data_IF_620993893797
#
_entry.id   IF_620993893797
#
_cell.length_a   1.000
_cell.length_b   1.000
_cell.length_c   1.000
_cell.angle_alpha   90.00
_cell.angle_beta   90.00
_cell.angle_gamma   90.00
#
_symmetry.space_group_name_H-M   'P 1'
#
loop_
_entity.id
_entity.type
_entity.pdbx_description
1 polymer ?
#
# COMPACT_ATOMS: atom_id res chain seq x y z
N UNK A 1 -12.41 6.81 -5.28
CA UNK A 1 -11.61 5.42 -5.28
C UNK A 1 -12.77 4.28 -5.44
N UNK A 2 -13.10 3.31 -6.13
CA UNK A 2 -14.18 2.40 -6.31
C UNK A 2 -13.54 1.35 -5.50
N UNK A 3 -12.02 0.84 -5.15
CA UNK A 3 -11.56 0.26 -4.60
C UNK A 3 -11.49 0.15 -3.04
N UNK A 4 -11.67 -0.89 -2.13
CA UNK A 4 -10.97 -0.25 -1.13
C UNK A 4 -9.40 -0.78 -0.89
N UNK A 5 -8.30 0.25 -0.55
CA UNK A 5 -6.96 -0.29 -0.68
C UNK A 5 -6.79 -0.59 1.15
N UNK A 6 -6.45 -1.46 1.91
CA UNK A 6 -5.81 -1.31 3.18
C UNK A 6 -4.00 -1.79 2.98
N UNK A 7 -3.69 -1.20 3.61
CA UNK A 7 -1.87 -1.19 3.56
C UNK A 7 -1.65 -1.99 5.20
N UNK A 8 -2.50 -2.35 5.92
CA UNK A 8 -2.38 -2.47 7.59
C UNK A 8 -3.41 -3.57 7.63
N UNK A 9 -3.19 -5.05 8.36
CA UNK A 9 -4.08 -5.55 8.74
C UNK A 9 -3.80 -6.45 10.54
N UNK A 10 -4.21 -6.21 11.59
CA UNK A 10 -4.33 -6.82 12.79
C UNK A 10 -3.84 -8.47 12.78
N UNK A 11 -2.99 -8.84 13.28
CA UNK A 11 -2.67 -10.38 13.12
C UNK A 11 -3.90 -11.03 14.14
N UNK A 12 -4.64 -9.87 14.76
CA UNK A 12 -5.84 -10.80 15.82
C UNK A 12 -6.71 -11.52 14.88
N UNK A 13 -7.90 -11.97 15.00
CA UNK A 13 -9.12 -12.32 14.79
C UNK A 13 -9.18 -12.41 12.94
N UNK A 14 -8.01 -13.20 12.67
CA UNK A 14 -7.78 -13.15 10.95
C UNK A 14 -8.68 -12.28 10.08
N UNK A 15 -7.94 -10.64 10.31
CA UNK A 15 -8.01 -9.46 9.81
C UNK A 15 -7.68 -9.83 8.65
N UNK A 16 -6.81 -10.19 7.97
CA UNK A 16 -6.15 -10.51 6.76
C UNK A 16 -6.66 -11.41 6.00
N UNK A 17 -7.69 -12.89 6.42
CA UNK A 17 -8.27 -14.10 5.52
C UNK A 17 -10.16 -13.26 5.38
N UNK A 18 -10.10 -12.19 6.54
CA UNK A 18 -11.42 -11.71 6.11
C UNK A 18 -11.38 -10.43 5.37
N UNK A 19 -10.36 -9.60 5.27
CA UNK A 19 -9.66 -8.93 4.29
C UNK A 19 -10.69 -7.36 4.94
N UNK A 20 -9.95 -6.93 6.26
CA UNK A 20 -10.97 -6.04 7.10
C UNK A 20 -9.10 -5.35 7.69
N UNK A 21 -9.14 -4.46 6.88
CA UNK A 21 -7.97 -3.93 7.47
C UNK A 21 -8.54 -2.29 7.46
N UNK A 22 -7.04 -1.43 7.61
CA UNK A 22 -6.89 -0.31 7.49
C UNK A 22 -6.36 0.38 6.55
N UNK A 23 -6.51 1.66 6.05
CA UNK A 23 -5.39 2.10 4.89
C UNK A 23 -4.56 3.37 5.74
N UNK A 24 -3.45 2.97 6.34
CA UNK A 24 -2.84 4.47 7.43
C UNK A 24 -1.50 4.52 6.97
N UNK A 25 -1.16 3.95 5.30
CA UNK A 25 0.07 4.49 5.27
C UNK A 25 0.49 4.63 3.73
N UNK A 26 0.82 5.98 3.84
CA UNK A 26 0.63 6.90 2.92
C UNK A 26 1.59 7.33 2.20
N UNK A 27 1.80 8.05 1.01
CA UNK A 27 2.95 8.76 0.21
C UNK A 27 2.18 10.26 -0.34
N UNK A 28 2.79 11.16 0.55
CA UNK A 28 2.15 12.50 0.32
C UNK A 28 3.93 13.04 -0.88
N UNK A 29 2.59 13.96 -1.69
CA UNK A 29 3.85 14.54 -2.99
C UNK A 29 3.40 15.72 -2.68
N UNK A 30 4.78 16.69 -2.76
CA UNK A 30 4.92 17.96 -3.53
C UNK A 30 4.57 17.89 -5.11
N UNK A 31 3.97 19.07 -4.84
CA UNK A 31 2.68 19.25 -6.43
C UNK A 31 4.35 18.58 -7.75
N UNK A 32 5.57 19.35 -7.28
CA UNK A 32 6.33 18.69 -8.47
C UNK A 32 6.79 17.58 -8.01
N UNK A 33 6.55 17.04 -7.32
CA UNK A 33 6.83 15.28 -7.65
C UNK A 33 5.56 14.58 -7.86
N UNK A 34 4.46 15.02 -7.60
CA UNK A 34 3.24 14.75 -7.97
C UNK A 34 3.13 14.77 -9.39
N UNK A 35 3.53 15.67 -10.44
CA UNK A 35 3.41 15.60 -11.93
C UNK A 35 4.77 14.43 -12.51
N UNK A 36 5.03 14.06 -11.82
CA UNK A 36 5.64 12.71 -12.10
C UNK A 36 5.24 11.49 -11.69
N UNK A 37 4.55 11.35 -11.25
CA UNK A 37 3.35 9.87 -10.40
C UNK A 37 3.03 9.65 -11.91
N UNK A 38 3.66 8.00 -11.78
CA UNK A 38 3.39 7.46 -12.75
C UNK A 38 2.84 5.78 -12.57
N UNK A 39 2.72 5.33 -11.50
CA UNK A 39 2.04 4.30 -10.83
C UNK A 39 2.23 4.46 -9.35
N UNK A 40 0.97 4.32 -8.31
CA UNK A 40 0.95 3.46 -6.86
C UNK A 40 0.73 2.16 -6.77
N UNK A 41 1.06 1.45 -6.33
CA UNK A 41 0.16 0.19 -6.13
C UNK A 41 0.75 -0.24 -4.70
N UNK A 42 -0.04 -0.86 -3.80
CA UNK A 42 0.18 -1.25 -2.45
C UNK A 42 -0.02 -2.66 -3.09
N UNK A 43 1.83 -3.66 -2.32
CA UNK A 43 2.40 -4.69 -2.65
C UNK A 43 1.63 -5.47 -1.65
N UNK A 44 0.47 -6.37 -1.57
CA UNK A 44 -0.54 -7.27 -0.64
C UNK A 44 -0.18 -8.39 -1.11
N UNK A 45 0.70 -8.90 -1.75
CA UNK A 45 1.57 -10.00 -2.35
C UNK A 45 2.43 -10.26 -1.25
N UNK A 46 3.04 -9.78 -0.67
CA UNK A 46 3.55 -9.18 0.93
C UNK A 46 3.20 -9.93 2.16
N UNK A 47 1.82 -9.77 2.41
CA UNK A 47 0.89 -9.99 3.33
C UNK A 47 1.10 -11.90 3.15
N UNK A 48 1.02 -12.49 1.88
CA UNK A 48 1.06 -14.30 2.04
C UNK A 48 2.65 -14.69 2.39
N UNK A 49 3.60 -14.05 2.49
CA UNK A 49 4.93 -14.16 2.66
C UNK A 49 4.69 -15.16 4.56
N UNK A 50 5.50 -16.26 4.30
CA UNK A 50 5.98 -16.97 6.22
C UNK A 50 6.33 -15.28 7.16
N UNK A 51 6.01 -15.06 8.03
CA UNK A 51 6.22 -14.58 9.20
C UNK A 51 5.82 -12.90 8.72
N UNK A 52 4.91 -12.59 7.67
CA UNK A 52 4.77 -11.63 7.16
C UNK A 52 4.34 -10.06 8.17
N UNK A 53 4.94 -9.22 7.60
CA UNK A 53 4.34 -7.86 8.18
C UNK A 53 3.52 -7.93 8.83
N UNK A 54 2.33 -7.05 9.46
CA UNK A 54 1.04 -6.37 10.05
C UNK A 54 0.89 -5.41 8.92
N UNK A 55 1.77 -4.70 7.92
CA UNK A 55 2.02 -3.60 7.21
C UNK A 55 2.42 -4.41 5.94
N UNK A 56 1.79 -3.86 4.69
CA UNK A 56 2.49 -3.77 3.25
C UNK A 56 3.11 -3.01 2.44
N UNK A 57 4.03 -3.11 2.05
CA UNK A 57 4.40 -1.56 1.37
C UNK A 57 3.19 -0.89 0.46
N UNK A 58 3.45 0.71 0.26
CA UNK A 58 3.27 1.42 0.02
C UNK A 58 3.97 1.58 -1.56
N UNK A 59 4.00 1.34 -2.76
CA UNK A 59 4.90 1.63 -3.98
C UNK A 59 4.32 2.58 -4.78
N UNK A 60 5.27 4.03 -4.75
CA UNK A 60 5.38 5.07 -5.67
C UNK A 60 6.24 4.86 -6.57
N UNK A 61 6.02 4.89 -7.81
CA UNK A 61 6.90 4.86 -9.46
C UNK A 61 6.83 6.30 -9.93
N UNK A 62 7.74 7.14 -10.01
CA UNK A 62 7.69 7.94 -10.54
C UNK A 62 8.34 8.24 -12.01
N UNK A 63 8.23 8.99 -13.05
CA UNK A 63 8.92 9.25 -13.92
C UNK A 63 10.39 10.16 -13.59
N UNK A 64 11.52 9.50 -14.53
CA UNK A 64 12.73 10.16 -14.18
C UNK A 64 12.27 11.28 -15.02
N UNK A 65 13.48 12.39 -14.66
CA UNK A 65 13.65 13.71 -15.15
C UNK A 65 14.63 13.33 -16.67
N UNK A 66 13.86 13.61 -17.94
CA UNK A 66 14.64 13.76 -19.00
C UNK A 66 15.11 15.48 -18.98
#
# INVERSE_FOLDING_TARGET
PDETLYTFWDYQAGAWQRDRGLRIDHALLSPRVAERLDAVRVAREERDKPQPSDHVPVIVTLRDQI
#
